data_IF_595500976540
#
_entry.id   IF_595500976540
#
_cell.length_a   1.000
_cell.length_b   1.000
_cell.length_c   1.000
_cell.angle_alpha   90.00
_cell.angle_beta   90.00
_cell.angle_gamma   90.00
#
_symmetry.space_group_name_H-M   'P 1'
#
loop_
_entity.id
_entity.type
_entity.pdbx_description
1 polymer ?
#
# COMPACT_ATOMS: atom_id res chain seq x y z
N UNK A 1 -1.62 -21.76 9.26
CA UNK A 1 0.15 -21.93 9.62
C UNK A 1 1.07 -20.93 10.02
N UNK A 2 1.37 -19.76 9.04
CA UNK A 2 1.98 -18.84 10.01
C UNK A 2 0.88 -17.79 10.83
N UNK A 3 0.08 -17.38 9.85
CA UNK A 3 -1.47 -17.01 11.40
C UNK A 3 -2.08 -17.10 12.43
N UNK A 4 -2.38 -18.41 12.46
CA UNK A 4 -1.77 -19.29 13.58
C UNK A 4 -1.05 -19.35 14.65
N UNK A 5 0.20 -19.17 14.23
CA UNK A 5 1.24 -19.24 15.41
C UNK A 5 1.47 -17.91 15.72
N UNK A 6 1.05 -16.68 14.79
CA UNK A 6 1.82 -15.72 15.19
C UNK A 6 0.65 -14.22 15.33
N UNK A 7 -0.47 -14.95 14.71
CA UNK A 7 -1.43 -13.94 15.01
C UNK A 7 -1.53 -13.39 13.84
N UNK A 8 -2.83 -12.42 13.62
CA UNK A 8 -2.80 -11.47 12.52
C UNK A 8 -1.61 -10.43 11.84
N UNK A 9 -1.54 -10.41 10.88
CA UNK A 9 -0.30 -9.53 10.37
C UNK A 9 -0.59 -8.15 9.91
N UNK A 10 0.40 -7.64 10.77
CA UNK A 10 0.17 -6.13 11.01
C UNK A 10 0.77 -5.19 9.90
N UNK A 11 1.65 -5.74 8.95
CA UNK A 11 1.61 -5.11 7.56
C UNK A 11 2.36 -6.18 6.01
N UNK A 12 2.01 -5.70 5.18
CA UNK A 12 2.03 -6.88 3.98
C UNK A 12 3.77 -7.22 3.73
N UNK A 13 4.88 -6.92 4.37
CA UNK A 13 6.10 -7.34 4.47
C UNK A 13 6.12 -8.58 5.03
N UNK A 14 5.39 -8.73 6.39
CA UNK A 14 5.02 -10.12 6.76
C UNK A 14 4.93 -11.27 6.30
N UNK A 15 3.94 -11.33 5.33
CA UNK A 15 3.81 -12.43 4.05
C UNK A 15 5.25 -12.72 3.78
N UNK A 16 6.30 -12.59 3.47
CA UNK A 16 7.19 -12.51 3.26
C UNK A 16 8.16 -13.58 4.14
N UNK A 17 7.43 -13.76 5.33
CA UNK A 17 7.61 -14.15 6.28
C UNK A 17 6.81 -16.15 6.41
N UNK A 18 5.66 -15.96 5.72
CA UNK A 18 5.26 -17.08 5.30
C UNK A 18 6.21 -18.10 4.46
N UNK A 19 6.03 -19.18 4.47
CA UNK A 19 7.04 -20.26 3.76
C UNK A 19 6.45 -20.73 2.61
N UNK A 20 7.74 -20.57 1.42
CA UNK A 20 7.18 -20.88 0.24
C UNK A 20 6.37 -19.60 -0.88
N UNK A 21 5.98 -18.61 0.16
CA UNK A 21 5.79 -17.00 -0.71
C UNK A 21 7.60 -16.40 -0.51
N UNK A 22 7.79 -17.23 -2.11
CA UNK A 22 8.93 -15.80 -2.35
C UNK A 22 8.44 -14.23 -2.63
N UNK A 23 9.93 -13.93 -3.01
CA UNK A 23 9.52 -12.26 -3.28
C UNK A 23 8.46 -11.80 -4.95
N UNK A 24 8.90 -13.38 -5.71
CA UNK A 24 8.08 -12.88 -7.11
C UNK A 24 6.62 -13.69 -6.84
N UNK A 25 6.55 -14.25 -5.60
CA UNK A 25 4.95 -14.70 -5.40
C UNK A 25 4.11 -13.37 -4.62
N UNK A 26 5.23 -12.83 -3.79
CA UNK A 26 4.79 -11.83 -3.25
C UNK A 26 4.49 -10.53 -4.07
N UNK A 27 5.67 -10.22 -4.73
CA UNK A 27 4.86 -9.30 -5.72
C UNK A 27 3.35 -9.00 -6.96
N UNK A 28 3.65 -10.85 -6.99
CA UNK A 28 2.30 -10.86 -7.80
C UNK A 28 0.81 -10.88 -7.06
N UNK A 29 0.71 -11.13 -5.62
CA UNK A 29 -0.24 -11.37 -4.55
C UNK A 29 -0.42 -10.01 -3.86
N UNK A 30 0.77 -9.02 -3.53
CA UNK A 30 0.65 -8.33 -2.28
C UNK A 30 -0.57 -7.40 -2.57
N UNK A 31 -1.39 -6.87 -3.95
CA UNK A 31 -1.84 -6.04 -4.26
C UNK A 31 -3.08 -6.17 -3.83
N UNK A 32 -3.20 -7.52 -3.70
CA UNK A 32 -4.71 -8.17 -3.71
C UNK A 32 -5.14 -8.57 -2.01
N UNK A 33 -3.71 -9.10 -1.66
CA UNK A 33 -4.00 -9.09 -0.10
C UNK A 33 -4.05 -7.99 0.31
N UNK A 34 -5.71 -7.77 1.43
CA UNK A 34 -5.65 -6.61 2.55
C UNK A 34 -5.24 -6.92 3.68
N UNK A 35 -4.91 -6.03 4.53
CA UNK A 35 -4.50 -6.28 5.45
C UNK A 35 -5.34 -5.10 6.99
N UNK A 36 -6.40 -5.46 7.21
CA UNK A 36 -7.34 -4.52 8.03
C UNK A 36 -6.45 -4.30 9.14
N UNK A 37 -6.46 -2.75 9.63
CA UNK A 37 -6.14 -2.73 11.04
C UNK A 37 -4.26 -2.63 10.96
N UNK A 38 -3.76 -2.76 10.44
CA UNK A 38 -2.67 -2.85 10.14
C UNK A 38 -1.68 -1.49 10.28
N UNK A 39 0.07 -1.85 10.57
CA UNK A 39 0.38 -0.42 10.95
C UNK A 39 0.47 0.77 9.90
N UNK A 40 -0.21 0.07 8.39
CA UNK A 40 0.39 0.91 6.99
C UNK A 40 -1.55 0.74 6.63
N UNK A 41 -1.70 2.11 6.46
CA UNK A 41 -3.10 2.32 6.17
C UNK A 41 -3.48 2.30 4.67
N UNK A 42 -2.58 1.96 4.10
CA UNK A 42 -2.62 1.60 2.56
C UNK A 42 -2.46 0.02 2.10
N UNK A 43 -1.71 -0.56 3.72
CA UNK A 43 -1.81 -2.43 2.83
C UNK A 43 -3.64 -2.43 3.01
N UNK A 44 -4.74 -1.97 3.31
CA UNK A 44 -6.05 -1.94 3.98
C UNK A 44 -6.64 -1.79 2.05
N UNK A 45 -5.72 -0.80 1.20
CA UNK A 45 -5.95 -0.74 -0.47
C UNK A 45 -5.78 -1.44 -1.32
N UNK A 46 -5.95 -1.20 -2.59
CA UNK A 46 -5.78 -2.33 -3.47
C UNK A 46 -4.10 -1.49 -4.48
N UNK A 47 -3.91 -0.34 -3.24
CA UNK A 47 -2.18 0.38 -3.57
C UNK A 47 -1.81 -1.18 -3.66
N UNK A 48 -0.53 -1.24 -4.86
CA UNK A 48 0.40 -2.09 -4.55
C UNK A 48 1.81 -1.56 -4.02
N UNK A 49 2.10 -2.21 -2.83
CA UNK A 49 3.39 -1.93 -2.21
C UNK A 49 4.87 -1.08 -2.94
N UNK A 50 4.76 -1.49 -4.17
CA UNK A 50 5.80 -0.98 -5.19
C UNK A 50 5.32 0.90 -5.59
N UNK A 51 4.43 0.79 -5.50
CA UNK A 51 3.44 2.38 -5.51
C UNK A 51 3.63 3.08 -3.98
N UNK A 52 3.69 2.58 -3.08
CA UNK A 52 4.20 3.71 -1.79
C UNK A 52 4.85 4.94 -1.94
N UNK A 53 5.73 4.41 -2.71
CA UNK A 53 6.76 5.88 -2.87
C UNK A 53 5.77 7.39 -3.81
N UNK A 54 4.90 6.68 -4.64
CA UNK A 54 3.92 7.60 -5.76
C UNK A 54 2.88 7.96 -4.57
N UNK A 55 2.52 7.77 -3.48
CA UNK A 55 1.59 8.10 -2.45
C UNK A 55 2.03 9.02 -1.40
N UNK A 56 3.34 8.62 -1.60
CA UNK A 56 4.17 9.56 -0.33
C UNK A 56 4.46 11.15 -1.14
N UNK A 57 4.91 10.87 -2.47
CA UNK A 57 4.70 12.09 -3.19
C UNK A 57 4.18 12.95 -3.50
N UNK A 58 2.19 12.31 -3.76
CA UNK A 58 1.23 12.95 -3.47
C UNK A 58 0.88 13.28 -2.09
N UNK A 59 1.01 13.11 -1.28
CA UNK A 59 1.09 13.39 -0.04
C UNK A 59 1.64 14.68 0.33
N UNK A 60 3.22 14.94 0.24
CA UNK A 60 3.89 15.93 0.23
C UNK A 60 3.51 17.05 -0.53
N UNK A 61 2.27 16.80 -2.00
CA UNK A 61 2.82 17.58 -2.62
C UNK A 61 1.47 18.47 -2.19
N UNK A 62 0.25 17.28 -1.62
CA UNK A 62 -1.07 18.26 -1.33
C UNK A 62 -0.92 18.52 0.10
N UNK A 63 0.09 18.54 1.23
CA UNK A 63 0.32 18.69 2.43
C UNK A 63 -1.03 18.17 3.24
N UNK A 64 -1.28 16.75 2.93
CA UNK A 64 -2.16 16.36 3.72
C UNK A 64 -1.76 14.99 4.21
N UNK A 65 -2.88 14.97 5.39
CA UNK A 65 -2.07 13.40 5.99
C UNK A 65 -2.77 11.88 4.92
N UNK A 66 -2.47 11.07 5.23
CA UNK A 66 -3.07 9.65 4.14
C UNK A 66 -4.31 9.63 5.02
N UNK A 67 -4.70 9.59 6.03
CA UNK A 67 -5.90 9.41 6.47
C UNK A 67 -7.42 10.19 5.77
N UNK A 68 -6.41 11.58 5.69
CA UNK A 68 -7.65 13.02 4.95
C UNK A 68 -7.78 12.20 3.47
N UNK A 69 -6.45 12.22 3.15
CA UNK A 69 -6.73 12.36 1.29
C UNK A 69 -7.60 10.58 1.11
N UNK A 70 -7.47 9.62 1.67
CA UNK A 70 -7.97 7.63 1.73
C UNK A 70 -9.41 8.22 1.67
N UNK A 71 -10.35 8.78 0.79
CA UNK A 71 -11.69 9.04 0.59
C UNK A 71 -12.09 9.96 0.34
N UNK A 72 -11.26 11.27 -0.10
CA UNK A 72 -11.12 12.74 -0.47
C UNK A 72 -11.35 12.42 -1.99
N UNK A 73 -12.54 12.42 -2.31
CA UNK A 73 -12.20 12.17 -3.95
C UNK A 73 -12.04 13.66 -4.67
N UNK A 74 -12.91 14.55 -4.01
CA UNK A 74 -12.42 15.80 -4.31
C UNK A 74 -10.90 16.40 -4.08
N UNK A 75 -10.37 16.32 -3.45
CA UNK A 75 -8.74 16.33 -3.08
C UNK A 75 -8.28 15.42 -4.52
N UNK A 76 -8.24 14.57 -4.73
CA UNK A 76 -7.45 13.77 -5.92
C UNK A 76 -8.16 13.89 -7.26
N UNK A 77 -9.34 14.25 -7.36
CA UNK A 77 -10.01 14.89 -8.64
C UNK A 77 -8.84 16.23 -9.22
N UNK A 78 -8.43 16.79 -8.36
CA UNK A 78 -7.85 17.76 -9.03
C UNK A 78 -6.11 17.93 -9.55
N UNK A 79 -5.75 16.91 -9.06
CA UNK A 79 -4.02 16.25 -8.82
C UNK A 79 -4.18 15.85 -10.68
N UNK A 80 -3.16 15.88 -11.33
CA UNK A 80 -2.67 15.62 -12.18
C UNK A 80 -1.80 14.48 -12.23
N UNK A 81 -2.02 13.35 -12.98
CA UNK A 81 -1.47 12.05 -12.37
C UNK A 81 0.05 12.17 -12.98
N UNK A 82 0.13 13.00 -14.27
CA UNK A 82 1.74 13.30 -15.00
C UNK A 82 2.57 13.56 -13.95
N UNK A 83 2.08 14.47 -13.13
CA UNK A 83 3.40 15.57 -11.66
C UNK A 83 3.92 14.10 -10.92
N UNK A 84 3.50 13.12 -11.00
CA UNK A 84 3.61 11.67 -9.94
C UNK A 84 3.82 10.55 -10.80
N UNK A 85 3.92 10.46 -11.85
CA UNK A 85 4.30 9.28 -12.74
C UNK A 85 6.10 9.21 -13.39
N UNK A 86 6.42 8.51 -13.74
CA UNK A 86 8.18 8.35 -13.89
C UNK A 86 8.48 7.03 -14.63
N UNK A 87 9.49 6.34 -14.62
CA UNK A 87 9.91 5.62 -15.63
C UNK A 87 9.38 4.32 -14.61
N UNK A 88 9.36 4.03 -13.83
CA UNK A 88 8.73 3.08 -13.29
C UNK A 88 7.34 2.89 -13.31
N UNK A 89 6.41 4.30 -12.93
CA UNK A 89 5.29 4.15 -12.64
C UNK A 89 4.19 5.18 -13.90
#
# INVERSE_FOLDING_TARGET
AWRDENGQFQNRQQLLKVSRLGPKAFEQCAGFLRINHGDNPLDASTVHPEAYPVVERILAATRQALKDLMGDSSALRNLKAVDFTDEQF
#
